data_IF_368242683385
#
_entry.id   IF_368242683385
#
_cell.length_a   1.000
_cell.length_b   1.000
_cell.length_c   1.000
_cell.angle_alpha   90.00
_cell.angle_beta   90.00
_cell.angle_gamma   90.00
#
_symmetry.space_group_name_H-M   'P 1'
#
loop_
_entity.id
_entity.type
_entity.pdbx_description
1 polymer ?
#
# COMPACT_ATOMS: atom_id res chain seq x y z
N UNK A 1 42.48 -25.62 -23.77
CA UNK A 1 42.44 -24.43 -23.30
C UNK A 1 41.02 -23.93 -24.23
N UNK A 2 40.12 -22.75 -22.91
CA UNK A 2 39.37 -22.24 -23.47
C UNK A 2 37.96 -23.03 -23.52
N UNK A 3 37.11 -23.67 -22.73
CA UNK A 3 36.28 -24.23 -22.93
C UNK A 3 34.95 -23.52 -21.62
N UNK A 4 35.30 -22.12 -21.46
CA UNK A 4 34.20 -21.94 -19.99
C UNK A 4 33.82 -20.69 -20.21
N UNK A 5 33.40 -20.13 -21.66
CA UNK A 5 32.79 -18.91 -22.03
C UNK A 5 31.71 -18.91 -22.24
N UNK A 6 30.43 -19.64 -21.73
CA UNK A 6 29.07 -19.97 -21.97
C UNK A 6 28.46 -19.87 -20.81
N UNK A 7 28.84 -19.20 -19.84
CA UNK A 7 27.84 -19.07 -18.75
C UNK A 7 27.78 -17.91 -18.24
N UNK A 8 27.42 -16.74 -19.30
CA UNK A 8 26.96 -15.60 -18.86
C UNK A 8 25.44 -15.59 -18.60
N UNK A 9 25.27 -15.96 -17.24
CA UNK A 9 23.55 -16.10 -16.57
C UNK A 9 23.06 -14.65 -17.03
N UNK A 10 22.31 -14.91 -17.94
CA UNK A 10 21.37 -13.19 -17.86
C UNK A 10 20.45 -13.69 -16.57
N UNK A 11 20.67 -12.50 -15.17
CA UNK A 11 20.41 -12.10 -14.62
C UNK A 11 19.40 -10.94 -15.02
N UNK A 12 18.45 -11.95 -15.53
CA UNK A 12 17.37 -11.10 -15.75
C UNK A 12 17.09 -9.83 -14.61
N UNK A 13 17.32 -8.77 -14.31
CA UNK A 13 16.76 -7.73 -13.54
C UNK A 13 15.81 -7.89 -12.89
N UNK A 14 15.51 -8.60 -11.48
CA UNK A 14 13.89 -8.52 -10.99
C UNK A 14 13.51 -6.96 -10.65
N UNK A 15 12.84 -6.52 -11.86
CA UNK A 15 12.39 -5.38 -11.57
C UNK A 15 11.37 -5.55 -10.20
N UNK A 16 11.54 -4.73 -9.25
CA UNK A 16 10.99 -4.55 -7.72
C UNK A 16 10.22 -3.56 -8.17
N UNK A 17 9.22 -4.58 -7.94
CA UNK A 17 7.16 -4.14 -8.25
C UNK A 17 7.07 -3.18 -7.40
N UNK A 18 7.29 -1.84 -7.39
CA UNK A 18 6.82 -0.80 -6.65
C UNK A 18 6.20 0.05 -7.55
N UNK A 19 4.77 0.01 -6.56
CA UNK A 19 3.37 0.76 -7.19
C UNK A 19 3.72 2.09 -7.57
N UNK A 20 3.77 2.72 -8.53
CA UNK A 20 3.45 3.61 -8.58
C UNK A 20 2.29 4.69 -7.95
N UNK A 21 3.03 5.41 -7.16
CA UNK A 21 1.86 6.70 -6.40
C UNK A 21 1.79 7.59 -6.90
N UNK A 22 0.47 8.38 -6.98
CA UNK A 22 0.72 9.72 -7.13
C UNK A 22 -0.19 10.61 -6.10
N UNK A 23 0.19 11.76 -6.31
CA UNK A 23 -0.78 12.40 -5.31
C UNK A 23 -1.37 13.16 -5.32
N UNK A 24 -2.51 12.89 -3.97
CA UNK A 24 -3.77 13.35 -4.21
C UNK A 24 -3.75 14.70 -4.32
N UNK A 25 -5.42 15.53 -4.61
CA UNK A 25 -5.38 16.61 -5.01
C UNK A 25 -4.80 17.58 -3.42
N UNK A 26 -5.12 16.86 -1.92
CA UNK A 26 -5.70 17.77 -0.89
C UNK A 26 -4.30 18.10 -0.09
N UNK A 27 -3.43 17.34 -1.01
CA UNK A 27 -2.01 17.56 -0.21
C UNK A 27 -1.35 16.75 0.57
N UNK A 28 -1.85 15.68 0.77
CA UNK A 28 -1.64 14.87 1.71
C UNK A 28 -0.54 13.81 1.99
N UNK A 29 -0.32 13.03 2.94
CA UNK A 29 1.13 13.17 2.78
C UNK A 29 1.66 11.43 1.78
N UNK A 30 2.42 11.67 1.12
CA UNK A 30 2.71 10.43 -0.05
C UNK A 30 3.38 9.70 0.63
N UNK A 31 3.17 8.32 0.50
CA UNK A 31 4.07 7.34 0.48
C UNK A 31 5.63 7.24 -0.35
N UNK A 32 6.61 6.77 0.36
CA UNK A 32 7.46 6.54 -0.45
C UNK A 32 7.62 5.28 -1.30
N UNK A 33 6.65 4.17 -0.37
CA UNK A 33 6.49 2.97 -1.69
C UNK A 33 5.39 2.64 -0.41
N UNK A 34 4.47 1.96 -2.18
CA UNK A 34 3.49 1.27 -1.60
C UNK A 34 3.55 -0.40 -2.73
N UNK A 35 3.75 -1.22 -1.42
CA UNK A 35 3.70 -2.67 -1.75
C UNK A 35 2.32 -3.24 -1.97
N UNK A 36 1.80 -4.03 -3.04
CA UNK A 36 0.69 -4.85 -3.23
C UNK A 36 1.12 -6.27 -3.60
N UNK A 37 0.47 -7.18 -2.71
CA UNK A 37 0.67 -8.68 -2.67
C UNK A 37 0.97 -9.11 -4.11
N UNK A 38 1.46 -9.75 -4.64
CA UNK A 38 1.51 -10.63 -6.12
C UNK A 38 1.41 -9.68 -7.26
N UNK A 39 1.80 -8.09 -6.90
CA UNK A 39 1.78 -7.19 -8.13
C UNK A 39 3.46 -7.05 -8.30
N UNK A 40 3.72 -7.16 -9.54
CA UNK A 40 5.05 -7.24 -10.51
C UNK A 40 5.39 -6.44 -11.25
N UNK A 41 4.07 -5.72 -11.42
CA UNK A 41 4.16 -4.65 -12.22
C UNK A 41 2.90 -4.03 -12.91
N UNK A 42 2.42 -3.22 -13.12
CA UNK A 42 1.84 -1.29 -13.35
C UNK A 42 1.25 -1.71 -14.45
N UNK A 43 -0.42 -2.04 -14.65
CA UNK A 43 -1.40 -2.02 -13.63
C UNK A 43 -1.01 -3.59 -13.12
N UNK A 44 -1.45 -3.41 -11.68
CA UNK A 44 -1.49 -4.84 -10.71
C UNK A 44 -2.86 -5.65 -10.82
N UNK A 45 -2.55 -6.60 -11.37
CA UNK A 45 -4.00 -7.75 -11.30
C UNK A 45 -4.45 -7.97 -9.74
N UNK A 46 -5.77 -7.64 -9.51
CA UNK A 46 -6.39 -7.56 -8.13
C UNK A 46 -7.69 -9.45 -8.94
N UNK A 47 -6.99 -10.20 -8.17
CA UNK A 47 -8.13 -11.35 -8.34
C UNK A 47 -8.87 -11.77 -7.51
N UNK A 48 -10.36 -11.67 -7.83
CA UNK A 48 -11.35 -11.90 -6.71
C UNK A 48 -11.72 -12.90 -5.80
N UNK A 49 -11.86 -13.27 -4.72
CA UNK A 49 -11.76 -13.94 -3.77
C UNK A 49 -10.41 -14.79 -2.77
N UNK A 50 -9.42 -13.86 -3.92
CA UNK A 50 -8.03 -13.70 -3.18
C UNK A 50 -7.87 -12.30 -2.28
N UNK A 51 -6.97 -12.94 -1.35
CA UNK A 51 -6.86 -11.40 -0.37
C UNK A 51 -5.41 -10.46 -0.69
N UNK A 52 -6.16 -9.40 -0.65
CA UNK A 52 -5.06 -8.56 -1.16
C UNK A 52 -4.88 -7.66 -0.24
N UNK A 53 -3.10 -7.53 0.03
CA UNK A 53 -2.87 -7.05 0.90
C UNK A 53 -1.92 -6.01 0.60
N UNK A 54 -2.23 -4.46 0.96
CA UNK A 54 -1.36 -3.14 0.42
C UNK A 54 -0.68 -2.46 2.10
N UNK A 55 0.35 -2.42 1.54
CA UNK A 55 1.32 -1.97 2.59
C UNK A 55 1.76 -0.40 1.67
N UNK A 56 1.25 0.22 2.75
CA UNK A 56 2.02 1.75 2.52
C UNK A 56 3.48 2.22 3.31
N UNK A 57 4.61 2.44 3.06
CA UNK A 57 5.54 3.00 3.52
C UNK A 57 5.96 4.04 3.63
N UNK A 58 6.44 4.46 4.70
CA UNK A 58 6.34 6.11 4.87
C UNK A 58 5.82 7.20 4.54
N UNK A 59 5.12 7.00 5.09
CA UNK A 59 3.71 7.93 4.87
C UNK A 59 4.01 9.14 6.40
N UNK A 60 4.21 10.46 5.46
CA UNK A 60 5.08 11.39 6.58
C UNK A 60 3.98 12.68 6.21
N UNK A 61 2.86 12.80 7.50
CA UNK A 61 1.82 13.03 8.21
C UNK A 61 2.37 15.13 7.81
N UNK A 62 1.68 15.94 7.30
CA UNK A 62 1.73 17.00 7.17
C UNK A 62 1.14 18.09 8.11
N UNK A 63 0.65 17.27 8.72
CA UNK A 63 0.18 17.44 10.40
C UNK A 63 -0.33 17.27 11.61
N UNK A 64 -0.50 17.47 13.10
CA UNK A 64 -0.70 16.98 13.75
C UNK A 64 -2.29 16.86 13.86
N UNK A 65 -2.59 15.12 14.33
CA UNK A 65 -3.82 14.47 14.33
C UNK A 65 -3.55 13.31 15.68
N UNK A 66 -5.17 13.54 16.44
CA UNK A 66 -5.07 12.38 17.06
C UNK A 66 -5.50 11.05 16.80
N UNK A 67 -6.43 11.07 15.65
CA UNK A 67 -6.46 9.62 14.75
C UNK A 67 -6.24 9.54 13.39
N UNK A 68 -6.46 8.44 12.99
CA UNK A 68 -6.17 8.43 11.63
C UNK A 68 -7.60 7.28 10.76
N UNK A 69 -7.89 7.81 9.61
CA UNK A 69 -9.46 6.95 8.92
C UNK A 69 -8.63 6.87 8.19
N UNK A 70 -8.93 5.56 7.48
CA UNK A 70 -9.05 4.62 6.15
C UNK A 70 -9.99 4.92 5.62
N UNK A 71 -9.72 5.12 4.33
CA UNK A 71 -10.89 4.98 3.33
C UNK A 71 -10.79 4.15 1.87
N UNK A 72 -11.32 3.95 1.10
CA UNK A 72 -11.02 3.30 -0.23
C UNK A 72 -11.96 3.79 -1.51
N UNK A 73 -11.36 4.65 -2.45
CA UNK A 73 -12.25 4.99 -3.60
C UNK A 73 -11.47 4.44 -4.90
N UNK A 74 -12.53 3.73 -5.40
CA UNK A 74 -12.19 3.04 -6.75
C UNK A 74 -12.62 3.77 -7.98
N UNK A 75 -11.51 4.60 -8.92
CA UNK A 75 -11.99 6.07 -9.46
C UNK A 75 -11.84 4.92 -11.09
N UNK A 76 -13.01 5.05 -11.38
CA UNK A 76 -12.77 4.21 -13.15
C UNK A 76 -13.72 4.97 -13.98
N UNK A 77 -13.14 5.64 -15.27
CA UNK A 77 -13.66 6.70 -15.80
C UNK A 77 -14.41 7.91 -15.81
N UNK A 78 -13.53 8.53 -14.64
CA UNK A 78 -13.48 9.77 -14.00
C UNK A 78 -15.06 9.74 -12.84
N UNK A 79 -15.30 8.62 -12.48
CA UNK A 79 -16.41 8.37 -11.60
C UNK A 79 -15.23 8.18 -10.32
N UNK A 80 -15.56 8.38 -9.00
CA UNK A 80 -15.34 8.21 -7.67
C UNK A 80 -16.07 7.33 -6.90
N UNK A 81 -15.96 5.80 -6.92
CA UNK A 81 -17.11 5.07 -6.16
C UNK A 81 -16.17 4.51 -5.23
N UNK A 82 -17.04 4.43 -3.65
CA UNK A 82 -16.66 4.94 -2.57
C UNK A 82 -16.73 3.01 -2.23
N UNK A 83 -15.65 2.12 -1.66
CA UNK A 83 -15.69 1.05 -1.35
C UNK A 83 -15.81 0.32 -0.09
N UNK A 84 -16.90 -0.04 0.09
CA UNK A 84 -16.85 -0.53 1.60
C UNK A 84 -15.79 -1.28 2.82
N UNK A 85 -15.25 -0.44 3.56
CA UNK A 85 -14.69 -0.72 4.55
C UNK A 85 -15.72 -1.19 5.86
N UNK A 86 -14.75 -2.48 6.58
CA UNK A 86 -15.71 -3.46 7.32
C UNK A 86 -15.57 -2.85 8.38
N UNK A 87 -16.86 -2.76 9.59
CA UNK A 87 -17.39 -1.87 10.61
C UNK A 87 -15.97 -2.01 11.47
N UNK A 88 -15.05 -1.07 12.21
CA UNK A 88 -14.05 -1.02 12.55
C UNK A 88 -12.42 -1.03 12.36
N UNK A 89 -12.42 -1.38 10.89
CA UNK A 89 -11.24 -1.77 10.06
C UNK A 89 -10.80 0.11 9.79
N UNK A 90 -11.95 0.93 9.65
CA UNK A 90 -11.49 2.62 9.02
C UNK A 90 -10.93 3.11 10.45
N UNK A 91 -10.70 2.88 11.75
CA UNK A 91 -9.69 3.50 12.67
C UNK A 91 -8.41 3.01 12.34
N UNK A 92 -7.49 3.43 11.63
CA UNK A 92 -5.90 3.30 10.57
C UNK A 92 -5.04 3.23 11.85
N UNK A 93 -5.44 3.82 13.40
CA UNK A 93 -4.68 3.90 14.57
C UNK A 93 -4.62 2.41 14.93
N UNK A 94 -5.69 2.04 15.42
CA UNK A 94 -6.05 0.43 15.85
C UNK A 94 -5.70 -0.53 15.25
N UNK A 95 -5.76 -0.12 13.55
CA UNK A 95 -5.78 -1.44 12.90
C UNK A 95 -5.32 -1.88 11.63
N UNK A 96 -4.47 -0.51 11.78
CA UNK A 96 -3.63 -0.75 10.79
C UNK A 96 -1.72 0.04 10.25
N UNK A 97 -1.76 0.73 11.22
CA UNK A 97 -0.40 1.68 11.57
C UNK A 97 0.13 0.65 13.28
N UNK A 98 1.34 0.77 13.18
CA UNK A 98 2.72 0.29 14.25
C UNK A 98 1.68 0.70 15.65
N UNK A 99 1.59 -0.13 16.52
CA UNK A 99 1.02 0.17 18.18
C UNK A 99 1.64 1.60 18.15
N UNK A 100 1.26 2.49 18.69
CA UNK A 100 1.60 3.81 19.49
C UNK A 100 2.43 4.95 18.04
N UNK A 101 1.48 4.31 17.16
CA UNK A 101 1.16 5.05 16.07
C UNK A 101 0.56 6.63 15.98
N UNK A 102 -0.39 6.80 17.05
CA UNK A 102 -1.53 7.94 17.35
C UNK A 102 -1.11 8.14 18.55
N UNK A 103 -1.34 9.53 19.41
CA UNK A 103 -1.27 10.90 18.14
C UNK A 103 -0.40 10.80 16.86
N UNK A 104 -0.53 11.18 15.91
CA UNK A 104 0.83 11.59 14.93
C UNK A 104 0.67 12.87 14.83
N UNK A 105 2.15 13.54 15.26
CA UNK A 105 2.59 14.55 14.94
C UNK A 105 3.33 14.95 13.66
N UNK A 106 3.10 16.46 13.00
CA UNK A 106 3.26 17.02 12.17
C UNK A 106 4.84 16.30 11.81
N UNK A 107 5.15 16.01 10.70
CA UNK A 107 6.21 15.30 9.81
C UNK A 107 6.50 14.08 10.31
N UNK A 108 5.98 13.19 11.79
CA UNK A 108 6.36 12.01 11.70
C UNK A 108 6.04 11.26 11.01
N UNK A 109 6.67 10.58 10.42
CA UNK A 109 6.58 9.07 9.45
C UNK A 109 6.30 7.62 10.10
N UNK A 110 5.32 7.36 9.33
CA UNK A 110 4.59 5.66 9.85
C UNK A 110 4.30 5.33 8.25
N UNK A 111 4.10 4.14 8.94
CA UNK A 111 3.69 2.94 8.05
C UNK A 111 2.17 2.29 7.94
N UNK A 112 1.52 1.59 6.94
CA UNK A 112 -0.31 1.47 7.09
C UNK A 112 0.14 0.44 6.38
N UNK A 113 -0.73 -0.99 6.57
CA UNK A 113 -0.88 -1.89 6.45
C UNK A 113 -2.61 -2.11 6.10
N UNK A 114 -2.71 -2.61 5.24
CA UNK A 114 -4.88 -2.88 4.97
C UNK A 114 -4.52 -4.19 4.36
N UNK A 115 -5.12 -5.01 4.68
CA UNK A 115 -5.80 -6.25 3.97
C UNK A 115 -7.35 -6.60 4.10
N UNK A 116 -7.81 -7.15 2.70
CA UNK A 116 -9.00 -7.46 2.60
C UNK A 116 -9.79 -8.63 2.89
N UNK A 117 -8.64 -9.28 3.80
CA UNK A 117 -9.36 -10.46 4.33
C UNK A 117 -10.57 -9.92 5.32
N UNK A 118 -11.63 -10.80 5.29
CA UNK A 118 -12.99 -10.77 6.14
C UNK A 118 -12.82 -11.12 7.14
N UNK A 119 -12.30 -10.67 8.26
CA UNK A 119 -12.28 -11.25 9.09
C UNK A 119 -13.71 -11.65 10.67
N UNK A 120 -14.27 -12.29 9.43
CA UNK A 120 -15.85 -12.56 9.34
C UNK A 120 -15.94 -13.98 9.42
N UNK A 121 -14.65 -15.03 9.05
CA UNK A 121 -14.41 -16.32 8.89
C UNK A 121 -13.05 -16.31 10.20
N UNK A 122 -13.47 -16.37 11.11
CA UNK A 122 -12.27 -16.91 12.74
C UNK A 122 -13.19 -16.97 13.93
#
# INVERSE_FOLDING_TARGET
MFKLLLIAAVLAPAVLGLTPVRQCPNGAGLPQSVDINGCTGSPCPIVNGQPLLAHAVGITSPVATNGLEAYIIIRLAGLQIPFPMPDGLEDACANGTPAGTCPVSAGQTFDYIWTSRDRSCS
#
